data_IF_017756893119
#
_entry.id   IF_017756893119
#
_cell.length_a   1.000
_cell.length_b   1.000
_cell.length_c   1.000
_cell.angle_alpha   90.00
_cell.angle_beta   90.00
_cell.angle_gamma   90.00
#
_symmetry.space_group_name_H-M   'P 1'
#
loop_
_entity.id
_entity.type
_entity.pdbx_description
1 polymer ?
#
# COMPACT_ATOMS: atom_id res chain seq x y z
N UNK A 1 20.58 -24.68 -12.13
CA UNK A 1 20.27 -24.17 -10.70
C UNK A 1 18.77 -23.53 -10.42
N UNK A 2 17.64 -24.07 -9.92
CA UNK A 2 16.40 -23.44 -9.40
C UNK A 2 16.67 -22.54 -8.10
N UNK A 3 16.87 -21.66 -7.97
CA UNK A 3 16.64 -20.87 -6.97
C UNK A 3 15.24 -21.19 -6.44
N UNK A 4 14.65 -22.04 -5.98
CA UNK A 4 13.56 -21.69 -5.12
C UNK A 4 13.44 -20.92 -3.80
N UNK A 5 13.48 -19.68 -4.11
CA UNK A 5 13.30 -18.61 -3.57
C UNK A 5 11.82 -18.94 -2.67
N UNK A 6 11.91 -19.20 -1.30
CA UNK A 6 11.25 -19.27 -0.48
C UNK A 6 10.30 -18.18 -0.66
N UNK A 7 9.08 -18.54 -0.66
CA UNK A 7 8.04 -17.00 -0.85
C UNK A 7 8.12 -16.88 0.48
N UNK A 8 8.88 -15.89 1.24
CA UNK A 8 8.52 -15.24 2.54
C UNK A 8 7.32 -14.48 2.58
N UNK A 9 6.29 -14.56 3.63
CA UNK A 9 5.28 -13.75 3.78
C UNK A 9 5.74 -12.44 4.43
N UNK A 10 5.89 -11.18 4.10
CA UNK A 10 6.37 -10.32 4.39
C UNK A 10 5.05 -9.47 5.06
N UNK A 11 5.52 -8.93 6.47
CA UNK A 11 4.24 -7.84 6.60
C UNK A 11 4.75 -6.32 6.34
N UNK A 12 3.91 -5.92 5.68
CA UNK A 12 3.86 -4.66 5.25
C UNK A 12 2.34 -3.68 6.10
N UNK A 13 2.96 -2.31 6.04
CA UNK A 13 1.63 -1.48 6.50
C UNK A 13 1.96 -0.43 5.40
N UNK A 14 0.44 0.04 5.01
CA UNK A 14 0.53 0.71 3.69
C UNK A 14 -0.94 1.92 4.59
N UNK A 15 -0.18 3.09 4.10
CA UNK A 15 -1.21 4.56 4.32
C UNK A 15 -1.36 5.00 2.85
N UNK A 16 -3.37 4.55 3.13
CA UNK A 16 -3.73 4.50 1.81
C UNK A 16 -4.90 6.04 1.92
N UNK A 17 -4.97 6.88 0.90
CA UNK A 17 -5.45 8.34 0.89
C UNK A 17 -6.55 7.73 -0.36
N UNK A 18 -7.75 8.20 0.03
CA UNK A 18 -8.95 7.82 -0.71
C UNK A 18 -9.10 9.19 -1.88
N UNK A 19 -10.49 9.22 -2.65
CA UNK A 19 -10.32 10.58 -3.46
C UNK A 19 -11.21 11.47 -2.77
N UNK A 20 -11.20 11.65 -1.60
CA UNK A 20 -12.18 12.72 -0.76
C UNK A 20 -10.65 13.33 0.00
N UNK A 21 -9.80 12.58 0.22
CA UNK A 21 -8.68 13.17 0.93
C UNK A 21 -8.44 12.40 2.41
N UNK A 22 -9.79 11.43 2.70
CA UNK A 22 -9.66 10.75 4.12
C UNK A 22 -8.84 9.47 3.90
N UNK A 23 -7.92 9.37 5.11
CA UNK A 23 -6.30 8.57 5.61
C UNK A 23 -6.74 7.22 6.08
N UNK A 24 -6.22 6.05 5.44
CA UNK A 24 -6.58 4.79 6.47
C UNK A 24 -5.31 3.96 7.00
N UNK A 25 -5.15 3.47 7.66
CA UNK A 25 -3.93 2.49 8.08
C UNK A 25 -3.76 1.41 7.65
N UNK A 26 -3.50 0.43 7.26
CA UNK A 26 -3.92 -1.37 6.83
C UNK A 26 -2.72 -2.01 6.98
N UNK A 27 -2.40 -3.19 7.59
CA UNK A 27 -1.39 -3.94 7.74
C UNK A 27 -1.63 -5.06 6.64
N UNK A 28 -0.71 -5.61 6.08
CA UNK A 28 -1.22 -6.64 4.69
C UNK A 28 0.28 -7.84 4.85
N UNK A 29 -0.15 -9.10 4.65
CA UNK A 29 0.78 -9.70 4.12
C UNK A 29 1.09 -10.60 2.79
N UNK A 30 2.26 -9.92 2.76
CA UNK A 30 2.61 -10.33 0.99
C UNK A 30 3.82 -10.70 0.54
N UNK A 31 3.66 -11.80 -0.44
CA UNK A 31 4.94 -12.64 -0.90
C UNK A 31 6.08 -11.73 -1.68
N UNK A 32 5.27 -10.75 -2.69
CA UNK A 32 6.08 -9.18 -3.07
C UNK A 32 5.54 -8.17 -2.64
N UNK A 33 6.95 -7.60 -1.78
CA UNK A 33 6.19 -6.21 -1.79
C UNK A 33 6.11 -4.96 -2.62
N UNK A 34 6.56 -4.79 -3.70
CA UNK A 34 7.28 -4.26 -4.28
C UNK A 34 6.29 -4.29 -5.65
N UNK A 35 5.52 -5.45 -6.17
CA UNK A 35 4.57 -5.75 -6.73
C UNK A 35 2.94 -5.11 -6.40
N UNK A 36 3.30 -5.60 -4.60
CA UNK A 36 2.01 -4.97 -3.67
C UNK A 36 1.82 -3.64 -4.05
N UNK A 37 3.16 -2.78 -3.58
CA UNK A 37 2.69 -1.66 -3.08
C UNK A 37 2.86 -1.10 -4.62
N UNK A 38 3.45 -1.33 -5.82
CA UNK A 38 2.92 -0.72 -7.44
C UNK A 38 1.61 -0.35 -7.61
N UNK A 39 0.77 -1.63 -7.23
CA UNK A 39 -0.65 -2.62 -7.37
C UNK A 39 -1.49 -1.30 -7.00
N UNK A 40 -1.30 -0.78 -5.88
CA UNK A 40 -2.26 0.36 -4.79
C UNK A 40 -2.03 1.33 -5.27
N UNK A 41 -0.59 1.89 -6.00
CA UNK A 41 -0.17 3.18 -6.30
C UNK A 41 -1.19 3.34 -7.94
N UNK A 42 -0.94 1.73 -8.56
CA UNK A 42 -1.92 2.38 -9.97
C UNK A 42 -3.40 2.49 -9.89
N UNK A 43 -3.82 1.55 -8.44
CA UNK A 43 -5.31 1.72 -8.49
C UNK A 43 -5.68 2.91 -7.74
N UNK A 44 -5.07 3.74 -7.03
CA UNK A 44 -4.64 5.00 -6.58
C UNK A 44 -4.78 6.00 -8.00
N UNK A 45 -3.92 6.17 -8.89
CA UNK A 45 -3.66 6.82 -10.29
C UNK A 45 -4.95 6.67 -10.65
N UNK A 46 -5.59 5.21 -10.79
CA UNK A 46 -6.88 5.74 -11.97
C UNK A 46 -8.29 5.67 -11.00
N UNK A 47 -7.97 5.87 -9.79
CA UNK A 47 -9.06 6.36 -9.21
C UNK A 47 -8.96 7.98 -9.21
N UNK A 48 -7.53 8.55 -9.59
CA UNK A 48 -7.43 10.11 -9.59
C UNK A 48 -7.90 10.18 -10.90
N UNK A 49 -7.75 9.84 -12.03
CA UNK A 49 -8.23 9.58 -13.43
C UNK A 49 -9.31 9.65 -13.54
N UNK A 50 -10.33 8.55 -13.08
CA UNK A 50 -11.73 8.63 -13.26
C UNK A 50 -12.46 9.65 -12.50
N UNK A 51 -11.89 10.33 -11.59
CA UNK A 51 -12.37 11.66 -10.65
C UNK A 51 -12.34 12.62 -11.22
N UNK A 52 -11.16 13.06 -11.86
CA UNK A 52 -10.70 14.15 -12.12
C UNK A 52 -9.81 14.64 -10.46
N UNK A 53 -9.15 13.78 -9.96
CA UNK A 53 -8.31 14.20 -8.48
C UNK A 53 -7.38 14.05 -8.55
N UNK A 54 -6.55 14.59 -7.78
CA UNK A 54 -5.04 14.26 -7.16
C UNK A 54 -4.65 13.37 -6.04
N UNK A 55 -6.05 13.39 -5.18
CA UNK A 55 -6.09 13.03 -3.48
C UNK A 55 -5.37 11.74 -3.24
N UNK A 56 -6.21 10.33 -4.45
CA UNK A 56 -6.08 9.44 -4.29
C UNK A 56 -4.28 9.10 -4.10
N UNK A 57 -3.89 8.14 -2.93
CA UNK A 57 -2.54 7.81 -2.86
C UNK A 57 -2.55 6.38 -1.89
N UNK A 58 -1.09 5.69 -2.45
CA UNK A 58 -1.16 4.80 -1.50
C UNK A 58 0.45 4.79 -1.22
N UNK A 59 1.00 4.39 0.08
CA UNK A 59 2.38 4.56 0.33
C UNK A 59 2.53 3.21 1.47
N UNK A 60 4.03 2.85 1.31
CA UNK A 60 4.27 1.79 2.48
C UNK A 60 4.78 3.12 3.62
N UNK A 61 4.43 2.35 4.53
CA UNK A 61 4.94 3.00 6.27
C UNK A 61 5.72 1.79 6.95
N UNK A 62 6.11 2.41 7.71
CA UNK A 62 6.89 1.72 8.95
C UNK A 62 6.00 0.95 10.08
N UNK A 63 6.26 0.18 10.76
CA UNK A 63 5.11 -0.27 12.39
C UNK A 63 5.02 1.01 12.92
N UNK A 64 6.05 1.57 13.33
CA UNK A 64 5.92 2.43 14.48
C UNK A 64 4.82 3.54 13.81
N UNK A 65 5.11 3.70 12.75
CA UNK A 65 4.63 4.95 11.77
C UNK A 65 2.73 4.71 12.02
N UNK A 66 2.38 3.10 11.53
CA UNK A 66 1.49 2.54 11.73
C UNK A 66 0.79 2.47 12.87
N UNK A 67 1.28 2.11 13.76
CA UNK A 67 1.04 1.88 15.42
C UNK A 67 0.50 3.29 16.08
N UNK A 68 1.44 4.13 15.42
CA UNK A 68 1.44 5.89 15.99
C UNK A 68 0.45 6.42 15.57
N UNK A 69 -0.87 5.39 14.29
CA UNK A 69 -1.84 6.30 13.99
C UNK A 69 -2.76 5.28 14.10
N UNK A 70 -2.87 4.24 14.77
CA UNK A 70 -4.07 3.15 14.71
C UNK A 70 -4.20 3.16 15.97
N UNK A 71 -3.61 4.12 17.01
CA UNK A 71 -4.39 4.03 18.73
C UNK A 71 -4.66 5.84 18.53
#
# INVERSE_FOLDING_TARGET
>A
MSISTALQGLDIYMRTTDETGAVTFSQHRVWDVQRFVRARQDEAAKLNERKGSTKAGAQQVTREQYVARSL
#
